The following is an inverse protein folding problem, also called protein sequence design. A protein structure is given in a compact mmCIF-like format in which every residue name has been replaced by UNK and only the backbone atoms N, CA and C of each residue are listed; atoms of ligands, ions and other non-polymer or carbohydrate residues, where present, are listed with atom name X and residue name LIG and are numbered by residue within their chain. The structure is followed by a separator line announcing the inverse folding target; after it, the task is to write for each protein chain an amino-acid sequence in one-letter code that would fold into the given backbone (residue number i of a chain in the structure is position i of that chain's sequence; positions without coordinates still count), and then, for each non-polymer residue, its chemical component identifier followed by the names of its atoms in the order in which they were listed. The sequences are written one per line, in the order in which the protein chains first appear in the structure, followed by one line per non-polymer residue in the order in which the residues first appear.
data_IF_908099552244
#
_entry.id   IF_908099552244
#
_cell.length_a   1.000
_cell.length_b   1.000
_cell.length_c   1.000
_cell.angle_alpha   90.00
_cell.angle_beta   90.00
_cell.angle_gamma   90.00
#
_symmetry.space_group_name_H-M   'P 1'
#
loop_
_entity.id
_entity.type
_entity.pdbx_description
1 polymer ?
#
# COMPACT_ATOMS: atom_id res chain seq x y z
N UNK A 1 -27.48 9.82 -7.85
CA UNK A 1 -28.43 9.48 -7.22
C UNK A 1 -29.19 8.30 -7.85
N UNK A 2 -28.63 7.06 -7.53
CA UNK A 2 -29.21 6.36 -8.38
C UNK A 2 -30.73 5.67 -8.14
N UNK A 3 -31.70 5.83 -9.00
CA UNK A 3 -32.75 4.82 -8.67
C UNK A 3 -32.99 3.57 -8.35
N UNK A 4 -33.97 3.40 -7.95
CA UNK A 4 -34.00 2.01 -7.28
C UNK A 4 -34.36 0.98 -8.52
N UNK A 5 -35.03 1.23 -9.45
CA UNK A 5 -34.78 0.22 -10.37
C UNK A 5 -33.26 -0.51 -11.00
N UNK A 6 -32.61 1.01 -11.16
CA UNK A 6 -31.27 1.15 -11.43
C UNK A 6 -30.51 0.03 -10.06
N UNK A 7 -30.87 -0.23 -8.93
CA UNK A 7 -30.24 -0.55 -8.35
C UNK A 7 -30.31 -2.08 -7.69
N UNK A 8 -32.04 -2.50 -8.30
CA UNK A 8 -32.64 -3.58 -8.25
C UNK A 8 -31.92 -4.24 -9.92
N UNK A 9 -31.77 -3.62 -10.54
CA UNK A 9 -31.19 -4.48 -11.81
C UNK A 9 -29.70 -4.79 -11.41
N UNK A 10 -28.71 -4.14 -10.91
CA UNK A 10 -27.56 -4.11 -10.40
C UNK A 10 -27.52 -5.51 -9.48
N UNK A 11 -28.46 -5.36 -8.67
CA UNK A 11 -28.04 -6.72 -7.47
C UNK A 11 -28.50 -7.82 -8.15
N UNK A 12 -29.62 -7.95 -9.30
CA UNK A 12 -30.25 -9.07 -9.77
C UNK A 12 -28.72 -9.80 -10.52
N UNK A 13 -28.24 -8.95 -10.62
CA UNK A 13 -26.90 -9.50 -11.37
C UNK A 13 -25.76 -10.25 -10.28
N UNK A 14 -25.52 -9.60 -8.94
CA UNK A 14 -24.76 -10.56 -8.32
C UNK A 14 -24.50 -11.89 -8.24
N UNK A 15 -25.29 -13.06 -8.45
CA UNK A 15 -25.40 -14.59 -8.11
C UNK A 15 -24.40 -14.96 -9.43
N UNK A 16 -24.48 -13.95 -10.70
CA UNK A 16 -24.05 -14.33 -11.96
C UNK A 16 -22.05 -13.81 -12.09
N UNK A 17 -22.25 -12.61 -11.19
CA UNK A 17 -21.06 -12.29 -11.15
C UNK A 17 -20.06 -13.17 -9.88
N UNK A 18 -20.69 -13.47 -9.10
CA UNK A 18 -20.04 -14.57 -8.10
C UNK A 18 -19.86 -15.55 -9.17
N UNK A 19 -20.93 -16.03 -8.94
CA UNK A 19 -20.42 -17.01 -10.16
C UNK A 19 -19.63 -17.46 -11.55
N UNK A 20 -19.06 -16.24 -12.05
CA UNK A 20 -17.86 -16.29 -12.87
C UNK A 20 -16.46 -15.58 -12.10
N UNK A 21 -17.04 -15.05 -11.41
CA UNK A 21 -15.65 -15.02 -10.52
C UNK A 21 -14.32 -14.21 -11.38
N UNK A 22 -13.38 -14.47 -11.30
CA UNK A 22 -12.15 -13.31 -11.68
C UNK A 22 -11.91 -13.41 -13.10
N UNK A 23 -12.52 -14.56 -13.86
CA UNK A 23 -12.85 -14.90 -15.03
C UNK A 23 -13.04 -13.41 -16.04
N UNK A 24 -14.37 -13.05 -15.38
CA UNK A 24 -14.98 -11.84 -15.81
C UNK A 24 -13.37 -10.64 -15.69
N UNK A 25 -12.96 -10.71 -14.95
CA UNK A 25 -11.81 -9.33 -15.10
C UNK A 25 -10.56 -9.56 -15.63
N UNK A 26 -10.65 -10.68 -15.83
CA UNK A 26 -9.52 -11.28 -16.99
C UNK A 26 -9.85 -10.79 -18.40
N UNK A 27 -11.26 -11.38 -18.29
CA UNK A 27 -11.74 -11.24 -19.69
C UNK A 27 -11.87 -9.22 -20.39
N UNK A 28 -12.43 -9.16 -18.32
CA UNK A 28 -11.92 -7.35 -19.50
C UNK A 28 -10.15 -6.72 -19.04
N UNK A 29 -9.38 -7.25 -18.79
CA UNK A 29 -8.13 -6.80 -18.47
C UNK A 29 -7.86 -7.28 -20.17
N UNK A 30 -7.73 -8.62 -20.39
CA UNK A 30 -7.46 -8.63 -22.12
C UNK A 30 -8.14 -8.15 -22.92
N UNK A 31 -9.14 -7.67 -23.41
CA UNK A 31 -9.77 -6.66 -24.07
C UNK A 31 -9.21 -5.46 -23.51
N UNK A 32 -8.87 -4.76 -22.89
CA UNK A 32 -8.89 -3.13 -22.75
C UNK A 32 -7.56 -3.61 -23.15
N UNK A 33 -6.32 -3.95 -22.66
CA UNK A 33 -4.92 -4.25 -23.45
C UNK A 33 -4.96 -4.32 -24.95
N UNK A 34 -5.67 -4.72 -25.71
CA UNK A 34 -5.92 -5.36 -26.97
C UNK A 34 -6.29 -3.86 -27.62
N UNK A 35 -7.09 -3.52 -27.17
CA UNK A 35 -7.89 -2.29 -27.44
C UNK A 35 -7.24 -0.91 -27.21
N UNK A 36 -6.63 -0.43 -25.90
CA UNK A 36 -5.94 0.05 -25.39
C UNK A 36 -4.66 0.20 -24.70
N UNK A 37 -4.15 -0.48 -25.96
CA UNK A 37 -2.04 -0.85 -25.39
C UNK A 37 -1.43 -0.46 -24.68
N UNK A 38 -1.66 1.51 -24.64
CA UNK A 38 -0.80 2.54 -24.11
C UNK A 38 -1.33 2.70 -22.65
N UNK A 39 -2.62 1.57 -22.06
CA UNK A 39 -2.41 1.79 -20.50
C UNK A 39 -1.55 0.94 -19.84
N UNK A 40 -0.85 -0.13 -20.92
CA UNK A 40 0.08 -0.81 -19.99
C UNK A 40 1.50 -0.26 -19.78
N UNK A 41 1.32 1.44 -20.01
CA UNK A 41 2.71 1.93 -19.01
C UNK A 41 2.02 2.52 -17.95
N UNK A 42 0.82 2.78 -17.81
CA UNK A 42 0.07 2.77 -16.15
C UNK A 42 -0.22 1.20 -15.22
N UNK A 43 -0.63 0.16 -15.91
CA UNK A 43 -0.62 -1.06 -14.86
C UNK A 43 0.29 -1.55 -14.32
N UNK A 44 0.66 -1.99 -13.63
CA UNK A 44 1.67 -2.89 -12.93
C UNK A 44 1.50 -4.58 -13.70
N UNK A 45 2.42 -4.69 -15.11
CA UNK A 45 1.85 -5.85 -15.86
C UNK A 45 2.30 -7.60 -15.24
N UNK A 46 3.21 -7.19 -13.94
CA UNK A 46 3.44 -8.10 -13.01
C UNK A 46 1.98 -8.60 -12.24
N UNK A 47 2.06 -7.77 -11.48
CA UNK A 47 0.58 -8.21 -11.28
C UNK A 47 -0.84 -8.59 -12.09
N UNK A 48 -1.03 -8.23 -13.52
CA UNK A 48 -1.45 -8.95 -14.79
C UNK A 48 -1.22 -10.20 -14.55
N UNK A 49 0.12 -10.65 -15.00
CA UNK A 49 0.59 -12.45 -14.93
C UNK A 49 0.35 -13.38 -13.77
N UNK A 50 0.16 -12.44 -12.79
CA UNK A 50 0.10 -13.57 -11.57
C UNK A 50 -0.98 -13.40 -11.12
N UNK A 51 -2.51 -12.82 -11.78
CA UNK A 51 -3.82 -12.23 -11.31
C UNK A 51 -3.88 -11.86 -10.61
N UNK A 52 -3.48 -11.00 -9.64
CA UNK A 52 -3.69 -10.36 -8.51
C UNK A 52 -4.50 -9.24 -8.23
N UNK A 53 -4.16 -8.69 -9.79
CA UNK A 53 -5.15 -7.40 -10.22
C UNK A 53 -6.71 -8.14 -10.75
N UNK A 54 -6.60 -8.95 -11.10
CA UNK A 54 -7.78 -9.44 -11.65
C UNK A 54 -9.11 -9.69 -10.70
N UNK A 55 -7.99 -10.15 -9.49
CA UNK A 55 -8.87 -10.79 -8.17
C UNK A 55 -9.32 -9.10 -7.48
N UNK A 56 -8.53 -8.78 -7.56
CA UNK A 56 -8.71 -7.41 -6.95
C UNK A 56 -9.45 -6.34 -7.20
N UNK A 57 -9.49 -6.34 -8.47
CA UNK A 57 -10.62 -5.56 -9.47
C UNK A 57 -12.16 -6.20 -9.52
N UNK A 58 -11.79 -7.86 -9.28
CA UNK A 58 -13.28 -8.58 -9.41
C UNK A 58 -13.99 -8.00 -7.76
N UNK A 59 -13.25 -8.48 -6.71
CA UNK A 59 -13.64 -8.20 -5.39
C UNK A 59 -13.85 -6.84 -5.63
N UNK A 60 -13.76 -5.71 -6.14
CA UNK A 60 -14.33 -4.38 -6.19
C UNK A 60 -15.87 -3.88 -6.40
N UNK A 61 -15.60 -5.04 -7.86
CA UNK A 61 -16.77 -4.69 -8.75
C UNK A 61 -17.93 -4.91 -7.52
N UNK A 62 -17.97 -7.10 -7.20
CA UNK A 62 -18.54 -7.25 -6.66
C UNK A 62 -18.91 -6.97 -4.94
N UNK A 63 -18.02 -6.50 -4.62
CA UNK A 63 -18.42 -4.99 -3.09
C UNK A 63 -19.50 -4.02 -4.17
N UNK A 64 -18.98 -3.38 -4.81
CA UNK A 64 -20.01 -2.09 -5.25
C UNK A 64 -21.24 -2.08 -5.60
N UNK A 65 -21.42 -3.47 -6.11
CA UNK A 65 -22.72 -4.35 -6.35
C UNK A 65 -23.77 -4.78 -5.35
N UNK A 66 -23.05 -5.27 -4.28
CA UNK A 66 -23.44 -5.82 -3.05
C UNK A 66 -23.54 -4.58 -2.22
N UNK A 67 -23.68 -3.57 -2.40
CA UNK A 67 -23.57 -2.42 -1.75
C UNK A 67 -23.61 -1.31 -2.04
N UNK A 68 -24.60 -1.21 -3.07
CA UNK A 68 -24.84 -0.42 -4.49
C UNK A 68 -26.03 0.77 -3.62
N UNK A 69 -26.54 0.24 -2.58
CA UNK A 69 -28.15 0.89 -1.79
C UNK A 69 -27.38 1.28 -0.50
N UNK A 70 -25.95 0.95 -0.02
CA UNK A 70 -25.09 1.31 0.88
C UNK A 70 -24.14 2.19 0.62
N UNK A 71 -23.99 3.22 -0.41
CA UNK A 71 -22.71 3.55 -0.78
C UNK A 71 -22.10 4.32 0.20
N UNK A 72 -22.22 4.52 1.73
CA UNK A 72 -21.21 5.05 2.61
C UNK A 72 -20.60 3.96 3.28
N UNK A 73 -20.65 2.59 3.25
CA UNK A 73 -19.83 1.63 3.80
C UNK A 73 -18.99 1.33 2.67
N UNK A 74 -18.82 2.05 1.49
CA UNK A 74 -17.36 1.90 0.68
C UNK A 74 -16.36 2.91 0.61
N UNK A 75 -16.84 3.67 1.37
CA UNK A 75 -15.97 5.27 1.51
C UNK A 75 -14.48 4.66 2.19
N UNK A 76 -14.49 4.08 2.98
CA UNK A 76 -13.03 3.78 3.84
C UNK A 76 -12.07 2.93 2.42
N UNK A 77 -12.68 2.36 1.61
CA UNK A 77 -12.22 1.82 0.16
C UNK A 77 -12.04 2.14 -0.94
N UNK A 78 -12.61 3.14 -0.81
CA UNK A 78 -12.52 4.34 -2.06
C UNK A 78 -11.55 5.33 -1.73
N UNK A 79 -11.40 5.60 -0.19
CA UNK A 79 -10.33 6.62 -0.26
C UNK A 79 -9.04 5.77 -0.48
N UNK A 80 -8.45 4.33 0.68
CA UNK A 80 -7.58 3.97 -0.01
C UNK A 80 -7.13 3.87 -1.55
N UNK A 81 -8.47 3.42 -2.42
CA UNK A 81 -7.79 2.87 -3.89
C UNK A 81 -7.60 4.69 -4.67
N UNK A 82 -8.14 5.66 -4.01
CA UNK A 82 -8.28 6.80 -4.87
C UNK A 82 -6.28 7.47 -4.38
N UNK A 83 -6.14 7.16 -3.26
CA UNK A 83 -5.29 7.46 -2.81
C UNK A 83 -3.99 7.01 -3.05
N UNK A 84 -3.84 5.06 -3.88
CA UNK A 84 -3.26 4.62 -4.64
C UNK A 84 -3.22 5.08 -6.45
N UNK A 85 -4.26 5.62 -6.55
CA UNK A 85 -4.52 5.61 -8.23
C UNK A 85 -3.98 7.33 -8.14
N UNK A 86 -3.55 8.30 -7.47
CA UNK A 86 -3.22 9.23 -7.48
C UNK A 86 -0.89 9.18 -7.96
N UNK A 87 -0.71 8.13 -6.70
CA UNK A 87 0.54 7.24 -7.80
C UNK A 87 0.66 7.03 -9.02
N UNK A 88 -0.45 6.42 -9.58
CA UNK A 88 -0.64 6.51 -11.40
C UNK A 88 -0.69 7.77 -12.39
N UNK A 89 -0.97 8.89 -11.49
CA UNK A 89 -1.69 9.87 -12.24
C UNK A 89 -2.73 9.49 -13.41
N UNK A 90 -3.79 8.93 -12.60
CA UNK A 90 -4.94 8.38 -13.43
C UNK A 90 -5.93 9.70 -13.58
N UNK A 91 -6.44 10.02 -14.46
CA UNK A 91 -7.10 11.16 -14.89
C UNK A 91 -8.58 11.07 -15.90
N UNK A 92 -9.36 11.51 -15.61
CA UNK A 92 -10.73 11.51 -15.88
C UNK A 92 -11.16 10.59 -17.28
N UNK A 93 -10.13 10.79 -18.23
CA UNK A 93 -10.47 9.97 -19.44
C UNK A 93 -10.33 8.47 -19.22
N UNK A 94 -9.60 8.27 -18.93
CA UNK A 94 -9.18 6.48 -18.17
C UNK A 94 -10.20 5.93 -17.77
N UNK A 95 -11.00 6.99 -16.71
CA UNK A 95 -12.32 6.17 -16.45
C UNK A 95 -13.49 5.55 -17.21
N UNK A 96 -13.36 6.73 -18.21
CA UNK A 96 -14.19 6.22 -19.58
C UNK A 96 -13.65 4.99 -20.37
N UNK A 97 -12.67 4.67 -20.29
CA UNK A 97 -12.05 3.69 -21.34
C UNK A 97 -11.78 2.68 -20.66
N UNK A 98 -11.92 2.78 -18.91
CA UNK A 98 -12.56 1.37 -18.29
C UNK A 98 -13.86 1.05 -18.37
N UNK A 99 -14.82 1.75 -17.81
CA UNK A 99 -16.27 1.76 -18.28
C UNK A 99 -16.77 1.44 -19.40
N UNK A 100 -15.93 1.62 -20.46
CA UNK A 100 -16.29 0.89 -22.11
C UNK A 100 -16.27 -0.17 -22.11
N UNK A 101 -14.67 -0.79 -21.60
CA UNK A 101 -14.29 -1.96 -21.38
C UNK A 101 -14.93 -2.90 -20.89
N UNK A 102 -15.65 -2.36 -19.27
CA UNK A 102 -16.34 -2.94 -18.34
C UNK A 102 -17.79 -3.67 -18.99
N UNK A 103 -18.25 -2.47 -20.05
CA UNK A 103 -19.64 -2.81 -20.29
C UNK A 103 -20.06 -3.63 -21.69
N UNK A 104 -18.76 -3.40 -22.46
CA UNK A 104 -18.46 -4.59 -23.28
C UNK A 104 -17.83 -6.15 -22.85
N UNK A 105 -17.57 -6.10 -22.07
CA UNK A 105 -16.89 -7.28 -20.81
C UNK A 105 -18.51 -8.15 -21.16
N UNK A 106 -19.18 -7.29 -20.05
CA UNK A 106 -20.57 -8.15 -19.75
C UNK A 106 -21.51 -8.45 -21.16
N UNK A 107 -21.32 -7.69 -22.00
CA UNK A 107 -22.35 -8.08 -22.83
C UNK A 107 -21.57 -8.80 -23.80
N UNK A 108 -20.28 -9.13 -23.98
CA UNK A 108 -19.64 -10.24 -24.73
C UNK A 108 -19.70 -11.37 -23.82
N UNK A 109 -20.14 -11.37 -22.81
CA UNK A 109 -19.40 -12.77 -21.89
C UNK A 109 -20.98 -13.19 -21.35
N UNK A 110 -21.84 -12.16 -21.13
CA UNK A 110 -23.62 -12.59 -20.87
C UNK A 110 -24.79 -12.36 -21.62
N UNK A 111 -24.85 -11.04 -22.76
CA UNK A 111 -25.51 -10.84 -23.40
C UNK A 111 -26.52 -10.55 -22.46
N UNK A 112 -26.60 -9.32 -21.76
CA UNK A 112 -28.01 -9.36 -20.81
C UNK A 112 -28.68 -9.04 -20.68
N UNK A 113 -28.48 -8.11 -22.26
CA UNK A 113 -30.08 -6.74 -22.80
C UNK A 113 -29.25 -5.61 -22.13
N UNK A 114 -29.95 -4.86 -23.27
CA UNK A 114 -29.75 -3.45 -22.90
C UNK A 114 -30.27 -2.40 -21.42
N UNK A 115 -31.23 -3.27 -21.21
CA UNK A 115 -31.68 -2.70 -19.25
C UNK A 115 -30.36 -2.93 -18.41
N UNK A 116 -29.77 -3.97 -18.41
CA UNK A 116 -28.46 -4.49 -17.51
C UNK A 116 -27.90 -3.77 -18.05
N UNK A 117 -27.23 -3.23 -19.12
CA UNK A 117 -26.32 -2.58 -19.51
C UNK A 117 -26.12 -1.22 -19.27
N UNK A 118 -27.26 -0.73 -19.34
CA UNK A 118 -27.94 0.68 -18.72
C UNK A 118 -27.32 1.27 -17.36
N UNK A 119 -28.08 -0.19 -16.64
CA UNK A 119 -28.35 -0.32 -15.23
C UNK A 119 -26.93 -0.05 -14.82
N UNK A 120 -25.89 -0.82 -15.46
CA UNK A 120 -24.43 -1.02 -15.12
C UNK A 120 -23.75 0.47 -15.49
N UNK A 121 -24.36 0.60 -16.76
CA UNK A 121 -23.19 1.89 -17.35
C UNK A 121 -23.75 3.47 -16.05
N UNK A 122 -24.81 3.83 -15.76
CA UNK A 122 -25.24 4.51 -14.55
C UNK A 122 -24.53 4.31 -13.15
N UNK A 123 -23.97 3.39 -12.58
CA UNK A 123 -23.77 2.35 -11.39
C UNK A 123 -22.29 2.67 -11.71
N UNK A 124 -21.84 2.07 -12.59
CA UNK A 124 -20.33 2.76 -12.98
C UNK A 124 -19.83 4.43 -13.19
N UNK A 125 -20.59 5.39 -13.51
CA UNK A 125 -20.72 6.63 -13.73
C UNK A 125 -20.95 7.35 -12.32
N UNK A 126 -21.46 6.24 -11.92
CA UNK A 126 -21.84 7.51 -9.91
C UNK A 126 -20.02 7.20 -9.45
N UNK A 127 -20.09 5.60 -9.31
CA UNK A 127 -18.49 5.01 -9.08
C UNK A 127 -17.30 6.33 -9.18
N UNK A 128 -17.41 5.98 -10.94
CA UNK A 128 -16.04 6.92 -11.66
C UNK A 128 -16.37 8.62 -11.01
N UNK A 129 -17.42 9.03 -11.30
CA UNK A 129 -17.59 10.03 -10.61
C UNK A 129 -17.05 10.85 -8.97
N UNK A 130 -17.63 9.73 -7.95
CA UNK A 130 -16.60 10.20 -6.76
C UNK A 130 -15.25 9.61 -6.72
N UNK A 131 -14.57 8.94 -7.17
CA UNK A 131 -13.02 8.38 -8.16
C UNK A 131 -12.44 9.94 -8.55
N UNK A 132 -13.00 10.11 -9.52
CA UNK A 132 -12.64 11.56 -9.86
C UNK A 132 -12.60 12.50 -9.31
N UNK A 133 -13.70 13.00 -8.55
CA UNK A 133 -13.77 14.18 -7.33
C UNK A 133 -12.24 13.78 -6.62
N UNK A 134 -12.46 12.81 -6.00
CA UNK A 134 -11.98 12.41 -4.65
C UNK A 134 -10.18 12.62 -5.33
N UNK A 135 -9.64 11.91 -6.41
CA UNK A 135 -8.64 12.26 -6.78
C UNK A 135 -8.17 13.38 -7.04
N UNK A 136 -9.20 14.58 -7.95
CA UNK A 136 -8.90 16.17 -8.25
C UNK A 136 -8.46 16.68 -7.04
N UNK A 137 -9.60 16.46 -5.35
CA UNK A 137 -9.02 16.67 -4.69
C UNK A 137 -7.69 16.51 -3.97
N UNK A 138 -7.58 15.40 -4.41
CA UNK A 138 -5.97 14.78 -3.47
C UNK A 138 -4.78 15.65 -4.57
N UNK A 139 -5.01 15.58 -6.04
CA UNK A 139 -3.77 16.58 -6.79
C UNK A 139 -3.92 17.42 -6.32
N UNK A 140 -4.70 18.83 -6.12
CA UNK A 140 -4.80 19.79 -5.71
C UNK A 140 -4.51 19.95 -4.53
N UNK A 141 -4.74 19.07 -3.26
CA UNK A 141 -3.61 19.07 -2.01
C UNK A 141 -2.09 18.49 -2.17
N UNK A 142 -1.97 17.81 -2.84
CA UNK A 142 -0.71 17.80 -3.24
C UNK A 142 0.53 18.78 -4.10
N UNK A 143 -0.26 19.61 -4.75
CA UNK A 143 0.30 20.70 -5.66
C UNK A 143 0.19 21.69 -4.86
N UNK A 144 -0.43 21.82 -3.68
CA UNK A 144 -0.69 23.23 -2.65
C UNK A 144 0.15 23.30 -1.50
N UNK A 145 0.81 22.35 -1.15
CA UNK A 145 1.65 21.95 -0.33
C UNK A 145 2.88 22.44 -0.47
N UNK A 146 3.78 22.88 0.71
CA UNK A 146 5.01 23.65 0.70
C UNK A 146 5.93 22.92 -0.01
N UNK A 147 6.59 22.83 -0.90
CA UNK A 147 7.50 21.69 -2.14
C UNK A 147 6.32 20.67 -2.27
N UNK A 148 5.19 20.99 -2.75
CA UNK A 148 4.26 20.03 -3.06
C UNK A 148 4.53 20.14 -4.81
N UNK A 149 3.45 19.04 -5.74
CA UNK A 149 4.08 19.73 -7.04
C UNK A 149 2.78 18.24 -7.87
N UNK A 150 2.66 18.37 -8.73
CA UNK A 150 1.66 17.57 -9.67
C UNK A 150 2.09 17.27 -10.83
N UNK A 151 1.98 15.94 -11.10
CA UNK A 151 2.12 14.88 -12.10
C UNK A 151 3.81 14.08 -11.56
N UNK A 152 4.96 14.24 -12.23
CA UNK A 152 5.97 13.83 -11.49
C UNK A 152 7.13 14.70 -11.38
N UNK A 153 8.17 14.36 -10.79
CA UNK A 153 8.95 15.24 -10.08
C UNK A 153 10.26 14.83 -10.26
N UNK A 154 11.13 15.28 -11.04
CA UNK A 154 13.07 14.91 -10.91
C UNK A 154 13.43 14.85 -9.29
N UNK A 155 13.91 13.52 -9.50
CA UNK A 155 14.54 13.24 -8.06
C UNK A 155 15.98 12.69 -8.38
N UNK A 156 17.28 13.07 -7.58
CA UNK A 156 18.38 12.16 -7.78
C UNK A 156 18.71 11.13 -6.06
N UNK A 157 19.11 10.14 -7.02
CA UNK A 157 19.51 9.14 -5.94
C UNK A 157 20.93 9.82 -5.25
N UNK A 158 20.65 10.19 -4.19
CA UNK A 158 21.70 10.57 -3.04
C UNK A 158 22.79 9.40 -2.68
N UNK A 159 22.21 8.54 -2.26
CA UNK A 159 22.51 7.54 -1.39
C UNK A 159 21.85 6.44 -1.37
N UNK A 160 22.67 5.64 -1.53
CA UNK A 160 22.30 3.96 -1.50
C UNK A 160 23.13 2.76 -0.60
N UNK A 161 22.24 2.46 0.18
CA UNK A 161 22.56 1.48 0.94
C UNK A 161 22.08 0.09 1.72
N UNK A 162 22.75 -0.88 1.81
CA UNK A 162 22.31 -2.05 1.77
C UNK A 162 21.96 -2.12 3.16
N UNK A 163 20.91 -2.86 3.58
CA UNK A 163 20.46 -2.71 5.11
C UNK A 163 20.08 -3.87 5.56
N UNK A 164 20.33 -5.11 4.52
CA UNK A 164 20.20 -6.47 4.70
C UNK A 164 20.63 -6.94 3.35
N UNK A 165 20.48 -8.77 3.58
CA UNK A 165 20.79 -8.89 1.94
C UNK A 165 19.92 -8.75 0.86
N UNK A 166 18.55 -8.32 1.30
CA UNK A 166 17.15 -8.11 0.33
C UNK A 166 16.81 -6.78 0.67
N UNK A 167 17.16 -5.83 1.15
CA UNK A 167 16.40 -4.65 1.49
C UNK A 167 18.04 -3.64 1.49
N UNK A 168 17.56 -2.80 0.36
CA UNK A 168 18.66 -1.37 0.61
C UNK A 168 17.50 -0.10 0.25
N UNK A 169 18.16 0.94 1.08
CA UNK A 169 17.76 2.27 0.92
C UNK A 169 18.18 3.15 0.26
N UNK A 170 17.08 3.83 -0.13
CA UNK A 170 17.69 4.92 -1.59
C UNK A 170 17.22 6.34 -0.64
N UNK A 171 18.16 7.55 -0.38
CA UNK A 171 17.93 8.99 0.01
C UNK A 171 17.85 9.55 -1.53
N UNK A 172 16.66 10.20 -1.82
CA UNK A 172 16.08 10.73 -2.60
C UNK A 172 16.34 12.26 -2.52
N UNK A 173 16.78 13.25 -3.24
CA UNK A 173 16.66 14.39 -3.30
C UNK A 173 16.30 15.55 -4.47
N UNK A 174 15.57 16.67 -4.53
CA UNK A 174 15.10 17.06 -6.00
C UNK A 174 16.41 17.29 -6.60
N UNK A 175 15.92 17.10 -7.64
CA UNK A 175 17.00 17.87 -9.45
C UNK A 175 17.11 19.69 -8.89
N UNK A 176 15.82 20.10 -8.73
CA UNK A 176 16.12 21.35 -8.70
C UNK A 176 16.10 21.84 -7.39
N UNK A 177 16.63 21.33 -6.29
CA UNK A 177 17.22 21.92 -5.10
C UNK A 177 16.22 22.36 -4.13
N UNK A 178 14.63 22.84 -4.54
CA UNK A 178 13.87 23.33 -4.24
C UNK A 178 13.10 22.27 -2.87
N UNK A 179 12.53 23.12 -1.96
CA UNK A 179 11.70 22.51 -0.64
C UNK A 179 10.78 21.20 -1.34
N UNK A 180 10.77 19.62 -0.88
CA UNK A 180 9.93 18.56 -0.96
C UNK A 180 8.58 18.97 -0.19
N UNK A 181 7.90 18.43 -0.21
CA UNK A 181 6.24 17.86 0.29
C UNK A 181 6.58 17.04 1.51
N UNK A 182 5.75 17.54 2.57
CA UNK A 182 6.00 16.87 4.02
C UNK A 182 4.80 15.86 3.69
N UNK A 183 4.70 14.50 4.26
CA UNK A 183 4.01 13.81 4.22
C UNK A 183 3.53 12.95 5.94
N UNK A 184 2.52 12.30 5.87
CA UNK A 184 2.19 11.58 7.12
C UNK A 184 2.93 10.17 7.37
N UNK A 185 3.71 9.84 8.86
CA UNK A 185 4.49 8.49 8.51
C UNK A 185 3.29 7.42 8.53
N UNK A 186 3.89 6.48 7.79
CA UNK A 186 3.05 5.40 7.15
C UNK A 186 2.76 5.51 5.62
N UNK A 187 3.06 6.81 4.96
CA UNK A 187 2.81 7.13 3.65
C UNK A 187 3.45 6.51 2.27
N UNK A 188 3.23 6.53 1.31
CA UNK A 188 4.11 6.15 0.49
C UNK A 188 4.23 7.13 -0.55
N UNK A 189 5.13 7.14 -1.50
CA UNK A 189 6.08 7.90 -2.58
C UNK A 189 5.21 6.49 -4.16
N UNK A 190 5.34 7.13 -5.39
CA UNK A 190 5.77 6.43 -6.29
C UNK A 190 6.78 6.62 -7.39
N UNK A 191 7.71 5.85 -7.64
CA UNK A 191 8.67 5.69 -8.21
C UNK A 191 8.57 5.62 -9.80
N UNK A 192 9.00 6.60 -11.02
CA UNK A 192 8.36 6.19 -11.97
C UNK A 192 9.39 5.72 -13.06
N UNK A 193 9.89 4.58 -13.84
CA UNK A 193 11.15 4.46 -14.37
C UNK A 193 11.15 3.69 -15.46
N UNK A 194 11.37 3.89 -16.72
CA UNK A 194 11.57 3.58 -17.93
C UNK A 194 12.81 3.37 -18.32
N UNK A 195 13.54 2.37 -17.58
CA UNK A 195 15.45 2.39 -17.77
C UNK A 195 15.45 1.78 -19.36
N UNK A 196 16.47 1.78 -19.85
CA UNK A 196 17.04 1.08 -21.00
C UNK A 196 16.70 -0.40 -20.80
N UNK A 197 16.32 -1.24 -21.40
CA UNK A 197 15.55 -2.70 -21.45
C UNK A 197 14.39 -2.67 -21.24
N UNK A 198 13.55 -2.39 -20.59
CA UNK A 198 12.31 -2.02 -19.90
C UNK A 198 11.44 -1.84 -21.31
N UNK A 199 10.59 -2.72 -21.52
CA UNK A 199 9.01 -2.83 -22.05
C UNK A 199 8.60 -1.85 -21.93
N UNK A 200 8.13 -0.94 -20.64
CA UNK A 200 6.85 -0.59 -20.40
C UNK A 200 7.42 0.14 -19.65
N UNK A 201 7.40 1.61 -19.32
CA UNK A 201 7.01 2.39 -18.04
C UNK A 201 6.79 1.36 -16.85
N UNK A 202 7.07 1.41 -15.61
CA UNK A 202 7.05 1.02 -14.56
C UNK A 202 6.74 1.58 -13.26
N UNK A 203 5.71 1.84 -12.60
CA UNK A 203 5.77 2.47 -11.46
C UNK A 203 5.27 1.62 -10.42
N UNK A 204 5.90 2.05 -8.46
CA UNK A 204 5.61 1.13 -7.83
C UNK A 204 6.07 2.22 -6.35
N UNK A 205 5.42 1.52 -5.92
CA UNK A 205 4.63 2.34 -4.77
C UNK A 205 5.88 1.62 -3.72
N UNK A 206 6.80 3.12 -2.75
CA UNK A 206 7.21 2.60 -1.87
C UNK A 206 7.00 3.24 -0.35
N UNK A 207 6.50 2.46 0.81
CA UNK A 207 6.68 3.05 1.91
C UNK A 207 7.57 4.29 2.00
N UNK A 208 7.78 5.41 3.20
CA UNK A 208 9.00 6.52 2.72
C UNK A 208 9.28 5.75 5.05
N UNK A 209 10.54 5.78 4.96
CA UNK A 209 10.69 4.82 6.02
C UNK A 209 11.36 6.30 7.18
N UNK A 210 11.28 7.31 7.11
CA UNK A 210 11.74 8.09 8.18
C UNK A 210 10.93 9.56 8.58
N UNK A 211 10.74 10.26 9.19
CA UNK A 211 9.59 11.36 9.34
C UNK A 211 10.37 12.17 8.62
N UNK A 212 9.14 13.31 7.74
CA UNK A 212 9.42 14.40 6.85
C UNK A 212 10.30 15.70 7.24
N UNK A 213 11.70 15.62 6.21
CA UNK A 213 11.68 17.48 6.67
C UNK A 213 12.30 17.81 5.86
N UNK A 214 11.22 17.61 4.77
CA UNK A 214 11.21 18.70 4.19
C UNK A 214 12.17 19.23 2.55
N UNK A 215 13.31 18.26 2.76
CA UNK A 215 14.59 18.25 2.01
C UNK A 215 14.73 16.87 1.24
N UNK A 216 14.03 15.98 1.92
CA UNK A 216 14.33 15.00 0.75
C UNK A 216 13.07 13.67 1.39
N UNK A 217 14.13 12.44 0.73
CA UNK A 217 12.80 11.51 0.90
C UNK A 217 13.41 9.99 1.03
N UNK A 218 13.14 9.23 1.69
CA UNK A 218 14.17 7.74 1.82
C UNK A 218 12.98 6.27 1.58
N UNK A 219 13.20 5.79 0.65
CA UNK A 219 12.28 4.95 0.71
C UNK A 219 13.70 3.52 1.08
N UNK A 220 12.99 2.05 1.35
CA UNK A 220 13.53 0.96 1.34
C UNK A 220 13.06 -0.16 0.64
N UNK A 221 13.95 -0.47 -0.54
CA UNK A 221 13.44 -1.90 -1.14
C UNK A 221 14.14 -3.44 -0.96
N UNK A 222 12.74 -4.01 -1.20
CA UNK A 222 13.04 -5.52 -1.05
C UNK A 222 13.46 -5.59 -2.49
N UNK A 223 14.74 -6.44 -3.07
CA UNK A 223 14.79 -7.16 -3.90
C UNK A 223 13.77 -8.81 -4.54
N UNK A 224 12.77 -8.33 -5.20
CA UNK A 224 12.02 -9.11 -5.38
C UNK A 224 12.56 -10.32 -6.22
N UNK A 225 12.02 -11.52 -6.10
CA UNK A 225 12.64 -12.81 -7.43
C UNK A 225 11.38 -12.52 -8.40
N UNK A 226 12.42 -12.41 -9.46
CA UNK A 226 11.50 -12.09 -10.71
C UNK A 226 10.77 -10.62 -10.87
N UNK A 227 11.27 -9.44 -9.80
CA UNK A 227 10.61 -7.80 -9.35
C UNK A 227 11.69 -7.42 -10.56
N UNK A 228 10.88 -6.49 -11.88
CA UNK A 228 11.47 -5.75 -12.40
C UNK A 228 12.23 -4.73 -12.23
N UNK A 229 11.45 -3.56 -11.52
CA UNK A 229 11.52 -2.82 -10.65
C UNK A 229 12.97 -2.55 -9.46
N UNK A 230 12.41 -3.50 -8.35
CA UNK A 230 13.49 -4.25 -7.27
C UNK A 230 15.08 -4.63 -8.12
N UNK A 231 14.36 -5.52 -9.12
CA UNK A 231 15.90 -6.05 -9.42
C UNK A 231 16.93 -4.81 -9.85
N UNK A 232 16.37 -3.93 -10.38
CA UNK A 232 16.85 -2.58 -11.32
C UNK A 232 17.43 -1.62 -10.50
N UNK A 233 16.49 -1.60 -9.33
CA UNK A 233 17.16 -0.78 -8.09
C UNK A 233 18.18 -1.14 -7.55
N UNK A 234 18.27 -2.72 -7.13
CA UNK A 234 19.40 -3.43 -6.46
C UNK A 234 20.28 -3.49 -7.44
N UNK A 235 20.65 -3.73 -8.47
CA UNK A 235 21.80 -4.61 -9.21
C UNK A 235 21.91 -3.20 -10.06
N UNK A 236 21.18 -1.86 -10.90
CA UNK A 236 21.77 -1.22 -11.94
C UNK A 236 21.64 0.40 -11.58
N UNK A 237 20.95 0.55 -10.78
CA UNK A 237 20.70 2.03 -9.86
C UNK A 237 21.70 2.39 -9.26
N UNK A 238 22.29 3.64 -9.36
CA UNK A 238 23.85 4.43 -8.76
C UNK A 238 23.11 5.85 -8.17
N UNK A 239 23.99 5.83 -7.30
CA UNK A 239 24.05 7.23 -7.08
C UNK A 239 24.41 8.05 -7.57
N UNK A 240 23.50 9.51 -8.09
CA UNK A 240 23.99 10.19 -9.09
C UNK A 240 22.58 10.10 -9.99
N UNK A 241 21.87 9.01 -9.64
CA UNK A 241 21.22 8.99 -11.07
C UNK A 241 19.68 9.74 -11.14
N UNK A 242 18.93 9.98 -11.78
CA UNK A 242 17.51 10.79 -11.79
C UNK A 242 16.30 9.40 -11.69
N UNK A 243 15.72 9.85 -10.90
CA UNK A 243 14.37 9.02 -10.78
C UNK A 243 13.08 9.82 -11.27
N UNK A 244 11.55 9.63 -11.42
CA UNK A 244 10.81 10.34 -11.20
C UNK A 244 9.99 9.92 -10.74
N UNK A 245 9.32 10.90 -9.36
CA UNK A 245 8.32 10.59 -8.22
C UNK A 245 7.44 11.26 -8.30
N UNK A 246 6.12 10.51 -8.19
CA UNK A 246 4.58 11.06 -7.48
C UNK A 246 4.65 11.57 -6.21
N UNK A 247 3.83 12.51 -6.19
CA UNK A 247 3.86 12.80 -4.67
C UNK A 247 3.29 12.28 -3.38
N UNK A 248 3.61 12.05 -2.34
CA UNK A 248 3.42 11.30 -0.93
C UNK A 248 2.06 10.70 -1.06
N UNK A 249 1.98 9.84 -0.50
CA UNK A 249 0.29 9.84 -0.80
C UNK A 249 -0.23 8.39 0.00
N UNK A 250 -1.79 7.95 0.32
CA UNK A 250 -1.82 6.99 1.58
C UNK A 250 -2.91 7.30 2.42
N UNK A 251 -3.45 6.28 2.32
CA UNK A 251 -4.71 6.44 4.13
C UNK A 251 -4.13 5.69 5.03
N UNK A 252 -3.06 5.16 5.20
CA UNK A 252 -2.28 4.41 6.08
C UNK A 252 -1.38 4.99 6.56
N UNK A 253 -1.46 5.64 8.14
CA UNK A 253 -0.35 6.08 8.54
C UNK A 253 -0.59 7.16 9.94
N UNK A 254 0.41 6.96 10.89
CA UNK A 254 -0.10 7.52 12.49
C UNK A 254 -0.81 8.23 12.76
N UNK A 255 -1.68 8.22 13.22
CA UNK A 255 -2.93 9.48 13.70
C UNK A 255 -3.02 9.22 15.46
N UNK A 256 -1.62 9.26 16.20
CA UNK A 256 -2.62 9.33 17.62
C UNK A 256 -1.82 10.45 18.51
N UNK A 257 -2.52 10.46 19.74
CA UNK A 257 -2.48 11.78 20.46
C UNK A 257 -0.72 11.41 21.76
N UNK A 258 -0.16 12.62 21.75
CA UNK A 258 0.95 11.97 22.58
C UNK A 258 1.34 11.06 23.53
N UNK A 259 0.01 10.98 24.18
CA UNK A 259 -0.11 9.67 25.55
C UNK A 259 -0.65 8.14 24.68
N UNK A 260 -1.12 8.15 23.92
CA UNK A 260 -1.88 6.84 23.59
C UNK A 260 -1.06 5.89 23.10
N UNK A 261 -0.62 5.00 23.81
CA UNK A 261 0.03 3.81 23.51
C UNK A 261 -0.61 2.78 21.94
N UNK A 262 0.95 2.89 21.69
CA UNK A 262 1.12 2.17 20.04
C UNK A 262 1.65 0.91 19.99
N UNK A 263 1.24 -0.11 19.52
CA UNK A 263 2.16 -1.02 18.96
C UNK A 263 1.94 -1.56 17.62
N UNK A 264 3.50 -1.23 17.06
CA UNK A 264 4.23 -1.38 15.65
C UNK A 264 4.05 -2.73 14.97
N UNK A 265 3.72 -3.27 13.93
CA UNK A 265 3.66 -5.00 14.15
C UNK A 265 4.13 -5.20 12.38
N UNK A 266 5.33 -5.70 12.69
CA UNK A 266 6.05 -5.44 10.88
C UNK A 266 6.08 -7.41 10.35
N UNK A 267 6.22 -7.97 9.15
CA UNK A 267 7.23 -8.72 8.48
C UNK A 267 7.54 -8.15 7.74
N UNK A 268 9.06 -9.13 7.88
CA UNK A 268 9.74 -8.65 6.43
C UNK A 268 9.92 -6.88 6.04
N UNK A 269 9.85 -6.67 4.87
CA UNK A 269 9.73 -5.28 4.14
C UNK A 269 8.50 -4.16 5.19
N UNK A 270 7.97 -5.07 5.18
CA UNK A 270 6.72 -4.65 5.99
C UNK A 270 6.75 -3.13 6.80
N UNK A 271 8.39 -3.57 7.75
CA UNK A 271 8.78 -2.46 8.98
C UNK A 271 9.12 -0.83 8.17
N UNK A 272 8.35 -1.04 6.69
CA UNK A 272 9.06 0.29 6.05
C UNK A 272 8.55 1.44 6.61
N UNK A 273 6.95 1.46 6.47
CA UNK A 273 5.87 2.21 6.99
C UNK A 273 6.01 2.47 8.45
N UNK A 274 6.54 1.27 9.21
CA UNK A 274 7.05 1.21 10.91
C UNK A 274 7.63 1.86 11.01
N UNK A 275 8.89 1.83 10.70
CA UNK A 275 10.48 3.00 10.94
C UNK A 275 9.83 4.34 10.84
N UNK A 276 8.88 4.63 9.68
CA UNK A 276 8.26 6.14 9.71
C UNK A 276 7.64 6.53 11.27
N UNK A 277 7.10 5.52 11.52
CA UNK A 277 5.96 6.14 12.54
C UNK A 277 6.81 5.67 13.73
N UNK A 278 8.13 4.67 13.43
CA UNK A 278 9.02 4.80 14.87
C UNK A 278 9.80 6.14 15.20
N UNK A 279 10.30 6.76 13.87
CA UNK A 279 10.38 7.81 13.88
C UNK A 279 10.13 9.47 13.94
N UNK A 280 9.27 9.46 13.90
CA UNK A 280 8.16 10.98 14.16
C UNK A 280 7.76 10.47 16.00
N UNK A 281 7.10 9.14 16.27
CA UNK A 281 7.44 9.31 17.93
C UNK A 281 8.61 9.01 18.42
N UNK A 282 9.55 9.33 18.28
CA UNK A 282 10.93 9.03 18.81
C UNK A 282 11.01 10.66 18.86
N UNK A 283 11.16 11.25 17.88
CA UNK A 283 11.46 12.64 17.43
C UNK A 283 10.43 13.68 18.08
N UNK A 284 8.95 13.58 17.77
CA UNK A 284 8.08 13.92 19.11
C UNK A 284 8.30 14.21 20.41
N UNK A 285 9.13 13.18 20.84
CA UNK A 285 8.70 12.87 22.67
C UNK A 285 7.07 12.61 22.92
N UNK A 286 6.67 11.09 22.06
CA UNK A 286 5.55 10.62 22.51
C UNK A 286 6.24 10.14 23.80
N UNK A 287 4.83 9.98 24.62
CA UNK A 287 4.91 9.69 26.25
C UNK A 287 4.56 8.76 26.19
N UNK A 288 3.26 7.44 25.52
CA UNK A 288 2.56 6.49 25.59
C UNK A 288 3.46 5.58 25.17
N UNK A 289 3.19 4.47 25.66
CA UNK A 289 4.05 3.01 25.72
C UNK A 289 4.05 2.66 23.40
N UNK A 290 5.07 2.61 23.52
CA UNK A 290 5.34 1.82 22.27
C UNK A 290 5.92 0.81 21.97
N UNK A 291 5.59 -0.17 21.55
CA UNK A 291 5.93 -1.51 21.11
C UNK A 291 6.44 -1.85 19.29
N UNK A 292 7.85 -1.79 19.46
CA UNK A 292 7.90 -2.95 18.06
C UNK A 292 8.18 -4.12 18.23
N UNK A 293 7.05 -5.06 17.31
CA UNK A 293 6.98 -6.26 17.50
C UNK A 293 7.48 -6.77 15.78
N UNK A 294 8.47 -7.34 15.53
CA UNK A 294 8.83 -7.44 14.06
C UNK A 294 9.27 -9.25 13.84
N UNK A 295 8.91 -9.61 12.93
CA UNK A 295 9.02 -11.16 12.26
C UNK A 295 10.07 -10.84 11.12
N UNK A 296 11.08 -11.44 11.22
CA UNK A 296 12.02 -11.84 9.83
C UNK A 296 12.59 -13.68 9.98
N UNK A 297 12.74 -14.02 8.62
CA UNK A 297 13.73 -15.17 8.36
C UNK A 297 14.44 -15.47 9.57
N UNK A 298 15.73 -14.54 8.90
CA UNK A 298 16.79 -14.53 9.79
C UNK A 298 17.22 -12.96 9.92
N UNK A 299 18.70 -13.50 10.93
CA UNK A 299 19.54 -12.35 10.88
C UNK A 299 19.88 -11.74 9.31
N UNK A 300 20.43 -12.13 8.64
CA UNK A 300 20.76 -11.67 7.31
C UNK A 300 19.45 -10.89 6.43
N UNK A 301 18.48 -11.43 6.51
CA UNK A 301 17.58 -10.32 6.42
C UNK A 301 16.44 -9.19 6.91
N UNK A 302 17.21 -9.01 7.71
CA UNK A 302 16.64 -8.07 8.82
C UNK A 302 17.40 -6.83 8.88
N UNK A 303 16.58 -6.02 8.50
CA UNK A 303 17.10 -4.97 7.95
C UNK A 303 16.72 -3.74 9.62
N UNK A 304 17.62 -2.79 9.72
CA UNK A 304 17.08 -1.30 10.34
C UNK A 304 17.12 -1.81 11.67
N UNK A 305 17.80 -3.06 12.24
CA UNK A 305 18.11 -3.72 13.47
C UNK A 305 18.50 -2.51 14.59
N UNK A 306 19.99 -1.92 14.00
CA UNK A 306 20.71 -0.70 15.08
C UNK A 306 19.79 0.37 14.94
N UNK A 307 18.96 1.24 13.68
CA UNK A 307 17.88 2.14 13.77
C UNK A 307 17.01 1.87 14.58
N UNK A 308 16.20 1.05 14.82
CA UNK A 308 15.24 1.02 15.55
C UNK A 308 15.40 0.75 16.83
N UNK A 309 16.78 0.12 17.34
CA UNK A 309 17.79 0.40 18.93
C UNK A 309 17.84 1.98 19.17
N UNK A 310 18.53 2.78 17.92
CA UNK A 310 18.66 3.73 18.59
C UNK A 310 17.30 4.40 18.83
N UNK A 311 16.33 4.72 18.03
CA UNK A 311 15.20 5.39 18.63
C UNK A 311 14.49 4.97 19.63
N UNK A 312 14.13 3.90 19.49
CA UNK A 312 13.78 3.38 20.93
C UNK A 312 14.30 3.65 22.02
N UNK A 313 15.64 3.72 22.06
CA UNK A 313 16.38 4.77 23.24
C UNK A 313 15.81 6.04 22.92
N UNK A 314 15.71 6.38 22.28
CA UNK A 314 15.03 7.87 22.36
C UNK A 314 13.65 7.92 23.41
N UNK A 315 12.59 7.39 23.52
CA UNK A 315 11.53 6.95 23.81
C UNK A 315 11.44 6.85 25.21
N UNK A 316 10.52 7.39 26.29
CA UNK A 316 10.31 7.02 28.12
C UNK A 316 10.18 5.77 28.02
N UNK A 317 9.42 5.17 27.17
CA UNK A 317 8.47 3.96 27.43
C UNK A 317 8.69 3.10 25.66
N UNK A 318 9.56 2.33 25.62
CA UNK A 318 9.34 1.42 24.28
C UNK A 318 9.90 -0.52 25.19
N UNK A 319 9.15 -0.60 24.12
CA UNK A 319 9.27 -2.51 24.03
C UNK A 319 9.58 -3.01 22.51
N UNK A 320 10.98 -3.69 22.60
CA UNK A 320 10.96 -4.31 21.55
C UNK A 320 10.94 -5.55 21.46
N UNK A 321 9.93 -6.73 20.19
CA UNK A 321 10.14 -8.50 20.59
C UNK A 321 10.41 -8.48 19.01
N UNK A 322 11.38 -9.29 18.63
CA UNK A 322 12.03 -9.94 17.59
C UNK A 322 11.69 -11.59 17.04
N UNK A 323 11.19 -11.78 16.33
CA UNK A 323 10.67 -13.17 16.04
C UNK A 323 12.04 -13.68 14.63
N UNK A 324 12.83 -14.55 15.10
CA UNK A 324 12.93 -15.15 13.92
C UNK A 324 12.47 -17.11 13.32
N UNK A 325 12.45 -16.78 12.19
CA UNK A 325 11.86 -18.23 11.87
C UNK A 325 12.50 -19.35 11.70
N UNK A 326 13.74 -18.55 10.89
CA UNK A 326 14.60 -20.09 11.13
C UNK A 326 16.22 -19.23 11.26
N UNK A 327 16.60 -18.65 12.87
CA UNK A 327 17.86 -18.13 13.19
C UNK A 327 19.01 -18.97 12.45
N UNK A 328 19.48 -18.29 12.23
CA UNK A 328 21.64 -19.32 11.82
C UNK A 328 21.86 -19.09 12.94
N UNK A 329 23.24 -19.72 13.24
CA UNK A 329 23.87 -19.99 14.53
C UNK A 329 24.71 -18.89 14.93
N UNK A 330 24.83 -17.96 13.72
CA UNK A 330 25.59 -16.48 13.99
C UNK A 330 24.62 -15.72 14.76
N UNK A 331 23.00 -16.00 14.31
CA UNK A 331 22.08 -14.94 15.60
C UNK A 331 22.09 -15.87 16.64
N UNK A 332 22.04 -16.66 16.85
CA UNK A 332 22.38 -17.46 18.41
C UNK A 332 23.31 -17.14 19.18
N UNK A 333 24.39 -16.81 18.02
CA UNK A 333 25.43 -16.30 19.46
C UNK A 333 25.52 -15.15 19.32
N UNK A 334 24.90 -14.44 18.57
CA UNK A 334 25.00 -12.80 18.62
C UNK A 334 23.67 -12.19 19.43
N UNK A 335 22.57 -13.11 20.02
CA UNK A 335 21.31 -12.92 20.19
C UNK A 335 20.59 -11.75 19.77
N UNK A 336 20.39 -11.95 18.58
CA UNK A 336 20.25 -10.89 17.82
C UNK A 336 18.16 -11.23 17.73
N UNK A 337 18.01 -11.95 18.44
CA UNK A 337 16.48 -12.10 18.15
C UNK A 337 15.70 -12.41 19.16
N UNK A 338 14.59 -12.66 20.04
CA UNK A 338 14.07 -12.52 21.53
C UNK A 338 13.42 -14.00 21.11
N UNK A 339 12.76 -13.96 19.73
CA UNK A 339 11.69 -15.74 19.86
C UNK A 339 12.41 -16.01 18.67
N UNK A 340 12.42 -17.70 18.86
CA UNK A 340 12.23 -18.66 17.27
C UNK A 340 11.09 -19.18 17.19
N UNK A 341 10.77 -18.79 15.78
CA UNK A 341 9.40 -19.10 15.26
C UNK A 341 8.71 -17.87 14.78
N UNK A 342 7.09 -18.22 14.07
CA UNK A 342 6.98 -17.17 13.75
C UNK A 342 6.34 -16.00 14.74
N UNK A 343 5.48 -15.22 15.05
CA UNK A 343 5.28 -13.71 15.98
C UNK A 343 4.06 -14.66 16.34
N UNK A 344 4.51 -14.85 17.76
CA UNK A 344 3.95 -14.95 19.08
C UNK A 344 3.21 -14.09 19.79
N UNK A 345 1.53 -13.67 19.62
CA UNK A 345 1.85 -12.40 20.73
C UNK A 345 0.94 -12.60 22.28
N UNK A 346 0.99 -14.32 22.14
CA UNK A 346 0.51 -14.62 23.61
C UNK A 346 2.04 -14.33 24.26
N UNK A 347 2.73 -14.48 23.85
CA UNK A 347 4.61 -13.93 24.23
C UNK A 347 4.68 -12.51 24.51
N UNK A 348 3.89 -11.56 24.47
CA UNK A 348 3.56 -10.39 24.85
C UNK A 348 2.37 -9.92 25.13
N UNK A 349 1.31 -10.45 25.51
CA UNK A 349 0.33 -9.95 25.79
C UNK A 349 0.10 -9.14 26.48
N UNK A 350 1.06 -9.18 27.75
CA UNK A 350 0.55 -7.96 28.74
C UNK A 350 1.50 -6.62 27.94
N UNK A 351 1.67 -6.79 26.96
CA UNK A 351 2.21 -5.32 26.38
C UNK A 351 1.13 -4.67 25.87
N UNK A 352 0.39 -5.07 25.40
CA UNK A 352 -0.56 -5.07 24.34
C UNK A 352 -1.98 -4.83 25.06
N UNK A 353 -2.26 -4.98 26.39
CA UNK A 353 -3.55 -5.20 26.81
C UNK A 353 -4.01 -3.61 26.77
N UNK A 354 -3.49 -2.36 27.01
CA UNK A 354 -4.26 -1.31 27.28
C UNK A 354 -5.22 -0.72 26.35
N UNK A 355 -6.46 -0.60 26.62
CA UNK A 355 -7.42 -0.66 26.14
C UNK A 355 -7.31 0.52 25.26
N UNK A 356 -6.43 1.33 25.31
CA UNK A 356 -6.56 3.02 24.89
C UNK A 356 -5.17 2.81 23.43
N UNK A 357 -4.95 1.25 23.73
CA UNK A 357 -3.65 1.23 22.19
C UNK A 357 -4.14 1.19 20.97
N UNK A 358 -3.26 1.73 20.14
CA UNK A 358 -3.67 1.60 18.75
C UNK A 358 -2.80 0.92 17.42
N UNK A 359 -2.90 -0.07 17.30
CA UNK A 359 -2.16 -1.26 16.66
C UNK A 359 -2.17 -0.80 14.86
N UNK A 360 -0.85 -1.04 14.33
CA UNK A 360 -0.77 -0.43 12.98
C UNK A 360 0.20 -1.66 12.41
N UNK A 361 -0.17 -2.25 11.19
CA UNK A 361 0.27 -3.92 10.89
C UNK A 361 0.60 -3.73 9.45
N UNK A 362 1.79 -4.18 8.87
CA UNK A 362 2.37 -4.23 8.00
C UNK A 362 3.01 -5.52 7.60
N UNK A 363 2.95 -6.66 5.81
CA UNK A 363 3.89 -6.91 5.98
C UNK A 363 3.04 -8.25 4.47
N UNK A 364 3.56 -9.70 4.44
CA UNK A 364 3.38 -10.21 3.66
C UNK A 364 1.74 -10.61 4.04
N UNK A 365 0.76 -10.86 3.49
CA UNK A 365 -0.65 -10.93 3.85
C UNK A 365 -0.93 -12.30 4.42
N UNK A 366 -0.46 -13.34 4.51
CA UNK A 366 -0.62 -14.55 5.36
C UNK A 366 -0.27 -13.71 6.72
N UNK A 367 1.44 -13.28 7.18
CA UNK A 367 1.46 -12.78 8.15
C UNK A 367 0.57 -11.55 8.90
N UNK A 368 -0.09 -10.83 8.07
CA UNK A 368 -0.87 -9.97 8.65
C UNK A 368 -2.46 -10.53 9.19
N UNK A 369 -2.88 -11.66 8.60
CA UNK A 369 -3.75 -12.28 8.67
C UNK A 369 -4.08 -12.67 9.71
N UNK A 370 -2.30 -13.61 10.21
CA UNK A 370 -1.97 -14.80 11.49
C UNK A 370 -1.76 -13.45 12.78
N UNK A 371 -1.56 -12.58 12.50
CA UNK A 371 -1.35 -11.34 13.42
C UNK A 371 -2.29 -10.86 13.54
N UNK A 372 -3.52 -10.44 12.82
CA UNK A 372 -4.68 -9.65 12.95
C UNK A 372 -5.31 -11.25 13.78
N UNK A 373 -5.37 -11.57 13.52
CA UNK A 373 -6.09 -13.17 14.31
C UNK A 373 -5.93 -13.56 15.39
N UNK A 374 -4.96 -13.25 15.79
CA UNK A 374 -4.37 -13.27 17.18
C UNK A 374 -4.65 -11.88 17.94
N UNK A 375 -4.81 -10.80 17.39
CA UNK A 375 -4.83 -9.88 18.06
C UNK A 375 -6.73 -9.71 18.57
N UNK A 376 -7.59 -9.96 17.90
CA UNK A 376 -8.68 -10.14 17.51
C UNK A 376 -9.19 -11.52 18.78
N UNK A 377 -8.86 -12.88 18.72
CA UNK A 377 -8.24 -13.43 19.71
C UNK A 377 -8.47 -13.38 21.27
N UNK A 378 -7.27 -11.82 21.14
CA UNK A 378 -6.86 -11.86 22.82
C UNK A 378 -7.84 -10.37 22.90
N UNK A 379 -8.65 -9.98 22.21
CA UNK A 379 -10.21 -9.65 22.57
C UNK A 379 -10.02 -7.78 22.13
N UNK A 380 -8.98 -7.53 21.26
CA UNK A 380 -9.04 -6.25 20.57
C UNK A 380 -9.95 -5.89 19.79
N UNK A 381 -10.47 -4.85 19.68
CA UNK A 381 -11.75 -4.22 19.08
C UNK A 381 -10.49 -3.94 17.13
N UNK A 382 -11.37 -4.35 16.61
CA UNK A 382 -10.91 -4.24 15.06
C UNK A 382 -10.86 -2.58 14.65
N UNK A 383 -11.63 -1.69 14.90
CA UNK A 383 -11.32 -0.56 14.96
C UNK A 383 -10.05 -0.31 15.41
N UNK A 384 -9.33 -1.04 16.02
CA UNK A 384 -7.66 -0.31 16.38
C UNK A 384 -6.74 -0.84 15.47
N UNK A 385 -7.18 -1.89 14.66
CA UNK A 385 -6.28 -2.30 13.68
C UNK A 385 -5.89 -1.44 12.70
N UNK A 386 -5.11 -1.21 12.42
CA UNK A 386 -4.51 -0.48 11.06
C UNK A 386 -4.17 -1.34 10.16
N UNK A 387 -4.24 -1.63 9.27
CA UNK A 387 -3.21 -1.81 8.13
C UNK A 387 -2.89 -1.52 6.38
N UNK A 388 -1.97 -1.56 6.33
CA UNK A 388 -1.27 -1.75 5.05
C UNK A 388 -1.11 -3.12 3.66
N UNK A 389 -1.29 -2.93 2.89
CA UNK A 389 -1.01 -4.35 2.10
C UNK A 389 -0.37 -3.70 1.00
N UNK A 390 0.74 -4.19 0.59
CA UNK A 390 1.65 -4.10 -0.30
C UNK A 390 0.89 -4.78 -1.35
N UNK A 391 0.91 -3.40 -2.81
CA UNK A 391 0.50 -4.56 -4.32
C UNK A 391 -0.93 -3.82 -4.11
N UNK A 392 -2.09 -4.93 -4.53
CA UNK A 392 -3.08 -4.42 -4.74
C UNK A 392 -4.13 -5.06 -3.95
N UNK A 393 -5.26 -4.45 -2.93
CA UNK A 393 -5.99 -4.07 -1.72
C UNK A 393 -6.22 -5.71 -1.70
N UNK A 394 -5.88 -6.18 0.00
CA UNK A 394 -7.08 -7.14 0.26
C UNK A 394 -7.33 -7.26 1.82
N UNK A 395 -8.42 -7.25 2.02
CA UNK A 395 -9.21 -7.19 3.31
C UNK A 395 -8.81 -8.63 3.85
N UNK A 396 -8.39 -8.03 5.22
CA UNK A 396 -7.66 -9.15 6.10
C UNK A 396 -9.27 -10.40 6.82
#
# INVERSE_FOLDING_TARGET
MLDAQTIATVKATIPLLVETGPKLTAHFYDRMFAHNPELKEVFNMSNQRNGDQREALFNAIAAYASNIDNLPALLPAVEKIAQKHTSFQIKPEQYNIVGSHLLATLDEMFSPGQEVLDAWGKAYGVLANVFIGREAEIYQQNASKTGGWEGTRAFRIVKKTPRSQLITSFELEPVDGQPVADYQPGQYLAIWLKPEGFEYQEIRQYSLTRKADGKGYRIAVKREEGGQVSSWLHNHASEGDVVYLAAPAGDFFLNVKPQTPVTLLSGGVGQTPMLAMLDALAKSGHQGQVNWFHAAENGDVHAFADEVKALGAALPAFTSHVWYRTPTEADRQAGRFDSEGLMDLAAVADNIRDPQMQYYLCGPVAFMQFAAKQLVELGINKDKIHYECFGPHKVL
#
